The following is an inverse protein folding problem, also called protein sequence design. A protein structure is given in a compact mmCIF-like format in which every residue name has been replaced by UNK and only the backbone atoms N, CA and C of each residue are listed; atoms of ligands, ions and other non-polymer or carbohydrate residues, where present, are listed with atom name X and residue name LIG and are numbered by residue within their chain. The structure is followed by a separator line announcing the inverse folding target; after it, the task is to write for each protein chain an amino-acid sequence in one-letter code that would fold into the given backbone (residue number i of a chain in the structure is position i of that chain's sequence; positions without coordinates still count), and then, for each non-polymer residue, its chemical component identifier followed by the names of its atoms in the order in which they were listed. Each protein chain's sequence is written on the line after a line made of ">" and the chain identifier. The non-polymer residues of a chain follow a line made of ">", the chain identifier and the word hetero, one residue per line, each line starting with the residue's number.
data_IF_342082943100
#
_entry.id   IF_342082943100
#
_cell.length_a   1.000
_cell.length_b   1.000
_cell.length_c   1.000
_cell.angle_alpha   90.00
_cell.angle_beta   90.00
_cell.angle_gamma   90.00
#
_symmetry.space_group_name_H-M   'P 1'
#
loop_
_entity.id
_entity.type
_entity.pdbx_description
1 polymer ?
#
# COMPACT_ATOMS: atom_id res chain seq x y z
N UNK A 1 39.34 -2.19 46.70
CA UNK A 1 38.40 -0.73 45.90
C UNK A 1 37.19 -1.14 46.00
N UNK A 2 36.34 -0.46 46.03
CA UNK A 2 34.67 -0.67 46.13
C UNK A 2 34.00 -0.53 47.16
N UNK A 3 34.14 0.98 47.88
CA UNK A 3 33.17 0.88 49.35
C UNK A 3 32.64 2.13 49.10
N UNK A 4 31.33 2.44 48.43
CA UNK A 4 30.27 3.28 48.12
C UNK A 4 28.74 2.86 48.04
N UNK A 5 28.09 2.19 49.02
CA UNK A 5 26.42 2.08 48.99
C UNK A 5 26.11 1.55 50.21
N UNK A 6 26.49 2.05 51.06
CA UNK A 6 25.49 1.65 52.71
C UNK A 6 24.76 2.85 53.03
N UNK A 7 24.42 4.36 52.86
CA UNK A 7 24.34 5.34 53.08
C UNK A 7 23.06 5.56 52.40
N UNK A 8 22.30 5.10 51.36
CA UNK A 8 21.36 5.48 50.25
C UNK A 8 20.10 4.48 50.82
N UNK A 9 20.54 3.23 51.49
CA UNK A 9 19.44 2.51 51.98
C UNK A 9 19.00 2.73 53.80
N UNK A 10 19.52 4.06 53.78
CA UNK A 10 19.51 4.15 55.32
C UNK A 10 18.51 5.56 55.67
N UNK A 11 18.57 6.48 54.57
CA UNK A 11 17.85 7.23 54.20
C UNK A 11 16.37 7.83 53.48
N UNK A 12 16.34 6.38 52.98
CA UNK A 12 15.40 5.89 52.40
C UNK A 12 14.25 5.33 53.33
N UNK A 13 14.69 4.54 54.49
CA UNK A 13 14.20 4.05 55.50
C UNK A 13 13.31 5.04 56.62
N UNK A 14 14.84 6.22 56.67
CA UNK A 14 14.81 7.52 57.75
C UNK A 14 13.33 8.33 57.18
N UNK A 15 13.23 8.21 56.25
CA UNK A 15 12.16 9.09 55.39
C UNK A 15 10.62 8.55 55.60
N UNK A 16 10.51 7.36 55.93
CA UNK A 16 9.38 6.71 55.49
C UNK A 16 9.09 6.30 56.82
N UNK A 17 10.02 5.96 57.73
CA UNK A 17 9.66 6.56 59.42
C UNK A 17 8.74 7.79 59.86
N UNK A 18 8.87 8.89 59.00
CA UNK A 18 8.65 10.25 59.07
C UNK A 18 7.11 10.85 58.74
N UNK A 19 6.13 9.66 58.02
CA UNK A 19 5.34 10.14 57.39
C UNK A 19 4.28 9.56 58.31
N UNK A 20 3.22 10.39 57.90
CA UNK A 20 1.89 9.94 58.87
C UNK A 20 1.18 8.66 58.31
N UNK A 21 -0.10 8.57 59.04
CA UNK A 21 -0.41 7.35 58.68
C UNK A 21 -1.29 7.84 57.04
N UNK A 22 -1.98 8.99 57.25
CA UNK A 22 -1.97 9.53 55.63
C UNK A 22 -1.40 9.88 54.73
N UNK A 23 -0.42 9.59 54.60
CA UNK A 23 0.22 10.03 53.75
C UNK A 23 1.06 8.89 52.76
N UNK A 24 1.33 7.75 54.03
CA UNK A 24 1.39 6.45 53.30
C UNK A 24 0.42 5.69 52.84
N UNK A 25 -0.72 6.48 52.66
CA UNK A 25 -1.82 5.76 52.48
C UNK A 25 -2.30 6.40 50.42
N UNK A 26 -2.05 7.59 50.73
CA UNK A 26 -1.49 8.48 49.66
C UNK A 26 -0.61 7.88 48.68
N UNK A 27 0.78 8.05 49.18
CA UNK A 27 1.84 7.07 49.11
C UNK A 27 1.54 5.61 48.05
N UNK A 28 0.99 5.20 48.82
CA UNK A 28 0.52 3.53 48.31
C UNK A 28 -0.46 3.87 47.20
N UNK A 29 -1.32 4.31 47.49
CA UNK A 29 -2.57 4.39 46.11
C UNK A 29 -1.76 5.59 44.95
N UNK A 30 -0.88 6.23 45.46
CA UNK A 30 -0.12 6.89 44.28
C UNK A 30 0.42 5.29 43.32
N UNK A 31 1.52 4.93 44.02
CA UNK A 31 2.29 3.77 43.23
C UNK A 31 1.27 2.62 43.19
N UNK A 32 -0.16 2.48 43.22
CA UNK A 32 -0.93 1.52 42.95
C UNK A 32 -1.18 2.10 41.25
N UNK A 33 -1.57 3.36 41.82
CA UNK A 33 -2.37 3.78 39.90
C UNK A 33 -1.18 3.97 39.12
N UNK A 34 0.39 4.29 39.20
CA UNK A 34 0.95 4.10 38.46
C UNK A 34 1.11 2.59 37.80
N UNK A 35 1.55 2.09 38.93
CA UNK A 35 1.54 1.02 38.04
C UNK A 35 0.69 -0.04 37.67
N UNK A 36 -0.69 0.26 37.68
CA UNK A 36 -1.97 -0.34 36.83
C UNK A 36 -1.39 0.44 35.60
N UNK A 37 -1.35 1.82 35.52
CA UNK A 37 -0.90 2.80 34.05
C UNK A 37 0.14 1.67 33.34
N UNK A 38 1.28 1.19 33.98
CA UNK A 38 2.30 1.04 33.33
C UNK A 38 1.82 -0.28 32.89
N UNK A 39 0.95 -0.96 33.46
CA UNK A 39 0.89 -2.22 32.98
C UNK A 39 0.03 -2.85 31.86
N UNK A 40 -0.79 -1.52 32.01
CA UNK A 40 -2.04 -1.23 30.54
C UNK A 40 -1.21 -1.10 29.43
N UNK A 41 -0.36 0.13 29.98
CA UNK A 41 0.57 0.51 29.00
C UNK A 41 1.87 -0.76 27.77
N UNK A 42 2.04 -1.31 28.81
CA UNK A 42 2.95 -2.27 28.36
C UNK A 42 2.01 -3.92 28.00
N UNK A 43 0.63 -3.45 28.02
CA UNK A 43 0.04 -4.88 27.82
C UNK A 43 -0.71 -4.27 26.31
N UNK A 44 -1.68 -3.01 26.45
CA UNK A 44 -1.92 -2.67 25.19
C UNK A 44 -1.23 -2.14 24.11
N UNK A 45 -0.30 -1.90 23.84
CA UNK A 45 0.71 -1.37 22.65
C UNK A 45 1.23 -2.63 22.33
N UNK A 46 1.50 -3.95 22.62
CA UNK A 46 1.79 -4.97 21.76
C UNK A 46 0.36 -5.42 21.08
N UNK A 47 -0.13 -5.61 22.08
CA UNK A 47 -1.71 -5.60 21.07
C UNK A 47 -1.83 -5.03 20.12
N UNK A 48 -1.88 -3.75 20.57
CA UNK A 48 -1.88 -2.98 19.37
C UNK A 48 -0.76 -2.86 17.76
N UNK A 49 0.09 -3.44 18.02
CA UNK A 49 0.88 -3.65 17.25
C UNK A 49 0.76 -4.36 16.47
N UNK A 50 0.63 -5.50 17.08
CA UNK A 50 0.41 -7.15 16.31
C UNK A 50 -0.99 -7.13 16.13
N UNK A 51 -2.42 -7.07 16.36
CA UNK A 51 -3.51 -6.58 15.56
C UNK A 51 -2.99 -5.86 14.61
N UNK A 52 -2.48 -4.61 14.62
CA UNK A 52 -2.13 -3.93 13.00
C UNK A 52 -1.35 -4.89 11.73
N UNK A 53 -0.38 -5.88 12.59
CA UNK A 53 1.03 -6.47 11.71
C UNK A 53 -0.23 -7.48 11.20
N UNK A 54 -0.87 -8.28 11.64
CA UNK A 54 -2.29 -9.24 11.28
C UNK A 54 -3.22 -8.33 10.20
N UNK A 55 -3.60 -7.54 10.18
CA UNK A 55 -4.44 -6.58 9.13
C UNK A 55 -3.59 -6.24 7.92
N UNK A 56 -1.99 -5.95 8.22
CA UNK A 56 -0.83 -5.94 7.34
C UNK A 56 -0.92 -7.70 6.32
N UNK A 57 -0.61 -8.54 7.01
CA UNK A 57 -0.51 -9.45 6.32
C UNK A 57 -1.72 -9.70 5.43
N UNK A 58 -2.79 -9.40 6.16
CA UNK A 58 -3.96 -9.70 5.64
C UNK A 58 -4.39 -8.69 4.22
N UNK A 59 -3.98 -7.67 4.60
CA UNK A 59 -3.56 -6.62 3.12
C UNK A 59 -3.19 -7.00 2.08
N UNK A 60 -2.05 -7.26 2.16
CA UNK A 60 -0.80 -7.55 1.39
C UNK A 60 -1.68 -9.18 0.87
N UNK A 61 -1.69 -9.97 1.94
CA UNK A 61 -2.68 -11.24 0.79
C UNK A 61 -3.86 -10.86 -0.09
N UNK A 62 -4.36 -9.94 0.02
CA UNK A 62 -5.84 -9.43 -0.91
C UNK A 62 -5.09 -8.45 -1.87
N UNK A 63 -3.96 -8.22 -2.01
CA UNK A 63 -3.45 -7.46 -3.35
C UNK A 63 -2.55 -8.50 -4.07
N UNK A 64 -2.01 -9.66 -3.29
CA UNK A 64 -1.67 -10.93 -3.96
C UNK A 64 -2.75 -11.59 -4.80
N UNK A 65 -3.52 -11.68 -4.05
CA UNK A 65 -5.22 -12.97 -4.70
C UNK A 65 -5.62 -12.18 -5.99
N UNK A 66 -5.60 -10.38 -5.64
CA UNK A 66 -5.96 -9.77 -6.48
C UNK A 66 -5.39 -9.91 -8.02
N UNK A 67 -4.05 -9.71 -7.85
CA UNK A 67 -3.09 -9.59 -9.12
C UNK A 67 -3.45 -11.19 -9.58
N UNK A 68 -3.12 -12.76 -8.70
CA UNK A 68 -3.47 -14.04 -9.62
C UNK A 68 -5.13 -14.17 -9.90
N UNK A 69 -5.64 -13.80 -9.01
CA UNK A 69 -6.95 -13.95 -9.95
C UNK A 69 -6.71 -13.28 -11.42
N UNK A 70 -6.64 -12.35 -11.50
CA UNK A 70 -6.53 -11.44 -12.38
C UNK A 70 -6.16 -12.07 -13.57
N UNK A 71 -4.81 -12.47 -13.19
CA UNK A 71 -3.64 -12.80 -14.54
C UNK A 71 -3.31 -14.84 -13.82
N UNK A 72 -4.39 -14.73 -14.03
CA UNK A 72 -4.49 -16.55 -13.13
C UNK A 72 -3.20 -17.47 -12.91
N UNK A 73 -2.72 -16.62 -11.60
CA UNK A 73 -1.40 -17.12 -11.29
C UNK A 73 -0.24 -16.88 -11.88
N UNK A 74 -0.18 -15.34 -12.82
CA UNK A 74 0.67 -15.22 -13.21
C UNK A 74 0.97 -15.93 -14.68
N UNK A 75 0.28 -16.70 -14.97
CA UNK A 75 0.51 -17.81 -16.13
C UNK A 75 0.25 -16.91 -17.50
N UNK A 76 -1.00 -15.37 -17.26
CA UNK A 76 -1.49 -14.71 -18.46
C UNK A 76 -1.58 -13.64 -18.40
N UNK A 77 -0.56 -12.97 -18.82
CA UNK A 77 -0.49 -11.30 -18.19
C UNK A 77 -0.52 -10.29 -19.44
N UNK A 78 -0.31 -10.50 -20.42
CA UNK A 78 -0.74 -10.59 -22.03
C UNK A 78 -1.37 -11.03 -23.28
N UNK A 79 -2.58 -10.41 -23.59
CA UNK A 79 -3.48 -10.05 -22.28
C UNK A 79 -3.76 -10.96 -21.01
N UNK A 80 -4.36 -10.85 -20.11
CA UNK A 80 -5.05 -11.00 -19.39
C UNK A 80 -6.42 -11.61 -19.82
N UNK A 81 -7.12 -12.88 -19.27
CA UNK A 81 -8.15 -13.29 -19.69
C UNK A 81 -9.65 -12.55 -19.41
N UNK A 82 -10.38 -12.51 -20.28
CA UNK A 82 -11.18 -11.67 -20.28
C UNK A 82 -12.54 -12.67 -19.41
N UNK A 83 -12.38 -12.96 -18.60
CA UNK A 83 -13.37 -14.24 -17.72
C UNK A 83 -13.99 -12.84 -16.87
N UNK A 84 -14.96 -12.84 -16.38
CA UNK A 84 -16.31 -12.20 -15.64
C UNK A 84 -15.20 -12.63 -14.39
N UNK A 85 -15.32 -13.71 -13.50
CA UNK A 85 -15.59 -13.97 -12.51
C UNK A 85 -13.84 -13.79 -11.82
N UNK A 86 -12.78 -13.75 -13.02
CA UNK A 86 -11.59 -13.58 -12.38
C UNK A 86 -11.28 -11.86 -12.51
N UNK A 87 -12.12 -11.10 -13.00
CA UNK A 87 -12.02 -9.55 -13.17
C UNK A 87 -12.94 -9.07 -11.54
N UNK A 88 -14.16 -9.71 -11.46
CA UNK A 88 -15.05 -9.33 -9.93
C UNK A 88 -14.08 -10.35 -9.24
N UNK A 89 -13.13 -11.28 -8.73
CA UNK A 89 -12.64 -11.58 -7.93
C UNK A 89 -11.69 -10.59 -7.14
N UNK A 90 -10.56 -10.30 -8.48
CA UNK A 90 -9.81 -9.35 -8.80
C UNK A 90 -10.22 -7.88 -7.98
N UNK A 91 -11.20 -7.46 -8.22
CA UNK A 91 -11.87 -6.19 -8.02
C UNK A 91 -12.34 -6.43 -6.47
N UNK A 92 -13.13 -7.42 -5.52
CA UNK A 92 -13.49 -7.42 -4.79
C UNK A 92 -12.33 -7.54 -3.53
N UNK A 93 -10.82 -8.38 -3.94
CA UNK A 93 -9.73 -8.66 -3.20
C UNK A 93 -9.56 -6.94 -3.24
N UNK A 94 -9.20 -6.27 -4.17
CA UNK A 94 -8.76 -4.71 -3.96
C UNK A 94 -9.10 -3.69 -3.08
N UNK A 95 -10.75 -4.23 -3.13
CA UNK A 95 -11.89 -3.01 -2.16
C UNK A 95 -11.28 -4.10 -0.63
N UNK A 96 -11.38 -4.91 -0.66
CA UNK A 96 -10.54 -5.78 0.64
C UNK A 96 -9.70 -5.29 0.81
N UNK A 97 -8.95 -4.60 0.13
CA UNK A 97 -7.30 -4.45 0.93
C UNK A 97 -7.74 -2.78 1.31
N UNK A 98 -7.91 -2.48 0.27
CA UNK A 98 -8.57 -0.62 1.05
C UNK A 98 -9.11 -0.38 2.20
N UNK A 99 -10.12 -2.01 2.56
CA UNK A 99 -10.97 -1.37 3.66
C UNK A 99 -10.00 -2.03 4.60
N UNK A 100 -8.93 -3.11 4.70
CA UNK A 100 -7.85 -3.50 5.54
C UNK A 100 -7.09 -2.51 5.52
N UNK A 101 -6.24 -1.49 5.05
CA UNK A 101 -5.90 -0.72 5.29
C UNK A 101 -5.85 0.45 5.88
N UNK A 102 -7.42 0.90 5.70
CA UNK A 102 -7.79 2.12 6.33
C UNK A 102 -7.76 1.37 8.42
N UNK A 103 -7.58 0.30 8.22
CA UNK A 103 -7.79 -0.19 9.93
C UNK A 103 -6.28 -0.47 10.51
N UNK A 104 -5.32 -0.53 9.64
CA UNK A 104 -4.21 -0.13 10.37
C UNK A 104 -3.80 1.18 11.16
N UNK A 105 -3.95 1.06 12.46
CA UNK A 105 -3.58 2.15 13.33
C UNK A 105 -2.16 2.46 13.76
N UNK A 106 -1.26 1.29 13.39
CA UNK A 106 0.51 1.84 13.47
C UNK A 106 0.92 2.27 12.37
N UNK A 107 1.65 3.73 12.11
CA UNK A 107 2.18 4.20 11.01
C UNK A 107 2.95 3.59 10.29
N UNK A 108 3.91 2.77 10.69
CA UNK A 108 4.93 1.78 10.36
C UNK A 108 4.54 0.89 9.83
N UNK A 109 3.46 0.35 9.87
CA UNK A 109 2.68 -0.85 9.07
C UNK A 109 2.17 -0.13 8.02
N UNK A 110 1.61 0.79 7.67
CA UNK A 110 0.24 1.67 6.94
C UNK A 110 1.52 1.93 6.15
N UNK A 111 2.83 2.49 6.53
CA UNK A 111 3.78 2.95 5.10
C UNK A 111 4.17 1.24 4.49
N UNK A 112 4.78 0.34 5.33
CA UNK A 112 4.79 -1.17 4.51
C UNK A 112 3.55 -1.67 3.43
N UNK A 113 2.17 -1.00 4.17
CA UNK A 113 0.83 -1.55 3.48
C UNK A 113 0.90 0.06 2.15
N UNK A 114 1.07 1.01 1.76
CA UNK A 114 1.63 1.77 0.95
C UNK A 114 2.84 1.32 0.08
N UNK A 115 3.94 0.71 0.91
CA UNK A 115 4.88 0.21 -0.05
C UNK A 115 4.59 -1.15 -1.42
N UNK A 116 3.58 -1.64 -0.55
CA UNK A 116 2.76 -2.90 -1.09
C UNK A 116 2.35 -2.70 -2.23
N UNK A 117 1.60 -1.40 -1.77
CA UNK A 117 0.48 -0.90 -2.63
C UNK A 117 0.76 -0.78 -4.16
N UNK A 118 2.49 0.08 -4.10
CA UNK A 118 2.53 0.80 -5.04
C UNK A 118 3.50 -0.54 -5.75
N UNK A 119 4.33 -1.76 -5.30
CA UNK A 119 4.73 -2.90 -6.08
C UNK A 119 3.29 -3.51 -6.69
N UNK A 120 2.45 -4.23 -6.47
CA UNK A 120 1.03 -4.55 -7.03
C UNK A 120 0.24 -3.50 -7.74
N UNK A 121 0.50 -2.36 -7.62
CA UNK A 121 -0.59 -1.45 -8.65
C UNK A 121 0.73 -1.70 -9.94
N UNK A 122 1.80 -1.58 -9.92
CA UNK A 122 2.51 -1.56 -10.69
C UNK A 122 2.84 -2.99 -11.67
N UNK A 123 2.71 -3.53 -10.95
CA UNK A 123 2.53 -5.39 -11.18
C UNK A 123 1.03 -5.30 -12.21
N UNK A 124 -0.33 -4.97 -11.62
CA UNK A 124 -1.45 -4.84 -12.62
C UNK A 124 -1.39 -3.85 -13.48
N UNK A 125 -0.73 -2.83 -13.40
CA UNK A 125 -0.56 -1.85 -14.32
C UNK A 125 0.12 -2.70 -15.80
N UNK A 126 1.20 -3.62 -15.52
CA UNK A 126 1.85 -4.07 -16.21
C UNK A 126 1.46 -5.04 -17.24
N UNK A 127 0.57 -5.84 -17.01
CA UNK A 127 -0.54 -6.97 -16.82
C UNK A 127 -2.25 -6.54 -17.79
N UNK A 128 -1.85 -4.88 -17.39
CA UNK A 128 -3.04 -3.92 -18.28
C UNK A 128 -2.37 -2.79 -19.90
N UNK A 129 -1.05 -3.08 -19.69
CA UNK A 129 -0.23 -1.99 -20.85
C UNK A 129 -0.49 -2.85 -22.16
N UNK A 130 -1.32 -3.97 -22.32
CA UNK A 130 -1.87 -4.09 -23.57
C UNK A 130 -2.93 -3.60 -24.80
N UNK A 131 -2.46 -3.74 -25.80
CA UNK A 131 -3.32 -2.79 -26.60
C UNK A 131 -5.28 -3.25 -26.93
N UNK A 132 -4.81 -4.70 -26.13
CA UNK A 132 -6.40 -5.42 -26.14
C UNK A 132 -7.24 -4.60 -25.49
N UNK A 133 -6.88 -3.79 -24.43
CA UNK A 133 -7.88 -3.19 -23.66
C UNK A 133 -8.27 -2.01 -24.14
N UNK A 134 -7.70 -1.15 -25.38
CA UNK A 134 -8.19 -0.29 -26.46
C UNK A 134 -9.66 -0.33 -27.04
N UNK A 135 -9.10 -2.24 -27.08
CA UNK A 135 -10.86 -2.53 -27.93
C UNK A 135 -12.29 -2.96 -27.65
N UNK A 136 -12.91 -2.18 -27.51
CA UNK A 136 -14.38 -2.78 -26.60
C UNK A 136 -14.60 -4.50 -26.49
N UNK A 137 -14.80 -4.94 -27.65
CA UNK A 137 -14.65 -6.56 -28.07
C UNK A 137 -14.12 -7.15 -26.74
N UNK A 138 -12.98 -6.90 -26.55
CA UNK A 138 -12.55 -7.22 -25.03
C UNK A 138 -13.03 -7.40 -23.79
N UNK A 139 -14.01 -6.53 -23.45
CA UNK A 139 -15.22 -6.29 -22.51
C UNK A 139 -16.09 -6.81 -22.74
N UNK A 140 -16.57 -7.05 -24.01
CA UNK A 140 -17.94 -7.12 -24.18
C UNK A 140 -18.01 -8.66 -24.29
N UNK A 141 -19.50 -8.93 -24.16
CA UNK A 141 -20.00 -10.50 -24.30
C UNK A 141 -19.62 -11.05 -26.16
N UNK A 142 -19.06 -11.97 -26.05
CA UNK A 142 -18.51 -13.14 -27.13
C UNK A 142 -19.75 -14.04 -27.73
N UNK A 143 -20.84 -13.32 -28.60
CA UNK A 143 -21.58 -14.19 -29.05
C UNK A 143 -21.28 -15.11 -30.18
N UNK A 144 -21.04 -16.18 -29.52
CA UNK A 144 -20.53 -17.01 -30.53
C UNK A 144 -21.10 -18.98 -30.03
N UNK A 145 -21.16 -19.86 -30.90
CA UNK A 145 -21.66 -21.03 -30.78
C UNK A 145 -20.91 -21.46 -29.39
N UNK A 146 -21.75 -22.40 -28.84
CA UNK A 146 -21.72 -22.60 -27.08
C UNK A 146 -20.10 -22.99 -26.75
N UNK A 147 -19.51 -23.37 -27.75
CA UNK A 147 -18.26 -23.72 -27.31
C UNK A 147 -16.88 -22.04 -27.34
N UNK A 148 -17.23 -21.37 -27.38
CA UNK A 148 -16.80 -19.84 -28.19
C UNK A 148 -17.36 -18.58 -27.18
N UNK A 149 -18.48 -19.19 -26.37
CA UNK A 149 -19.18 -18.08 -25.41
C UNK A 149 -18.50 -17.85 -24.68
N UNK A 150 -18.49 -16.22 -24.29
CA UNK A 150 -17.76 -15.67 -23.38
C UNK A 150 -18.71 -14.69 -22.62
N UNK A 151 -19.02 -14.54 -21.84
CA UNK A 151 -19.74 -13.93 -20.44
C UNK A 151 -19.06 -12.43 -20.90
N UNK A 152 -19.16 -11.19 -21.02
CA UNK A 152 -18.63 -9.87 -20.61
C UNK A 152 -18.22 -10.00 -19.58
N UNK A 153 -17.07 -9.01 -19.46
CA UNK A 153 -16.11 -8.37 -17.85
C UNK A 153 -17.81 -7.50 -17.10
N UNK A 154 -17.23 -7.51 -16.33
CA UNK A 154 -18.37 -6.92 -15.22
C UNK A 154 -17.79 -5.60 -15.12
N UNK A 155 -18.55 -4.68 -15.38
CA UNK A 155 -18.28 -3.09 -15.14
C UNK A 155 -17.12 -2.28 -14.50
N UNK A 156 -18.30 -2.54 -13.19
CA UNK A 156 -17.59 -2.08 -12.18
C UNK A 156 -16.15 -2.95 -11.88
N UNK A 157 -15.72 -4.10 -11.97
CA UNK A 157 -14.73 -4.22 -11.42
C UNK A 157 -14.11 -3.76 -12.50
N UNK A 158 -14.39 -3.92 -13.78
CA UNK A 158 -13.04 -3.01 -14.94
C UNK A 158 -12.80 -1.97 -14.14
N UNK A 159 -14.04 -0.97 -13.89
CA UNK A 159 -13.50 0.23 -13.25
C UNK A 159 -12.21 0.18 -12.11
N UNK A 160 -12.70 -0.77 -11.13
CA UNK A 160 -11.54 -1.14 -10.24
C UNK A 160 -9.96 -0.96 -10.26
N UNK A 161 -10.39 -2.50 -11.58
CA UNK A 161 -8.97 -2.60 -11.65
C UNK A 161 -8.26 -1.80 -12.16
N UNK A 162 -8.51 -0.85 -13.39
CA UNK A 162 -7.79 0.15 -14.36
C UNK A 162 -7.68 1.00 -13.20
N UNK A 163 -8.82 1.24 -12.26
CA UNK A 163 -8.30 2.67 -11.44
C UNK A 163 -7.24 2.50 -10.52
N UNK A 164 -7.19 1.50 -9.89
CA UNK A 164 -6.38 1.05 -9.04
C UNK A 164 -4.89 0.50 -10.06
N UNK A 165 -5.00 0.42 -11.03
CA UNK A 165 -3.74 0.01 -11.57
C UNK A 165 -2.76 1.60 -12.03
N UNK A 166 -3.88 2.22 -11.97
CA UNK A 166 -2.95 4.00 -12.37
C UNK A 166 -2.45 4.75 -11.16
N UNK A 167 -1.43 5.64 -11.31
CA UNK A 167 -0.56 6.32 -10.41
C UNK A 167 -1.56 7.07 -9.76
N UNK A 168 -1.99 7.43 -8.08
CA UNK A 168 -3.17 7.94 -7.81
C UNK A 168 -3.07 9.67 -8.17
N UNK A 169 -3.30 10.48 -8.87
CA UNK A 169 -3.44 12.01 -8.73
C UNK A 169 -3.20 12.63 -7.26
N UNK A 170 -1.89 13.68 -7.59
CA UNK A 170 -1.11 14.33 -6.46
C UNK A 170 -0.29 13.36 -5.73
N UNK A 171 -0.07 12.09 -5.95
CA UNK A 171 0.74 11.35 -4.87
C UNK A 171 2.07 11.65 -5.89
N UNK A 172 2.98 12.38 -4.78
CA UNK A 172 4.24 12.46 -5.14
C UNK A 172 5.42 11.24 -5.31
N UNK A 173 5.90 11.10 -5.93
CA UNK A 173 6.59 10.19 -6.76
C UNK A 173 8.27 9.71 -5.85
N UNK A 174 8.23 8.78 -5.11
CA UNK A 174 9.31 9.05 -4.02
C UNK A 174 10.62 8.97 -4.56
N UNK A 175 10.87 8.60 -6.21
CA UNK A 175 11.62 9.18 -6.86
C UNK A 175 12.09 10.66 -6.99
N UNK A 176 11.00 11.28 -7.21
CA UNK A 176 11.91 12.66 -7.12
C UNK A 176 11.89 13.53 -6.40
N UNK A 177 11.98 13.18 -5.14
CA UNK A 177 12.30 13.54 -3.84
C UNK A 177 14.15 12.13 -3.37
N UNK A 178 14.54 12.18 -4.09
CA UNK A 178 15.85 10.86 -4.29
C UNK A 178 17.31 11.64 -4.28
N UNK A 179 17.96 12.05 -3.10
CA UNK A 179 19.48 12.65 -3.15
C UNK A 179 20.11 11.81 -4.32
N UNK A 180 20.02 12.60 -5.51
CA UNK A 180 20.69 12.06 -6.83
C UNK A 180 22.37 12.06 -6.41
N UNK A 181 22.79 13.47 -5.81
CA UNK A 181 23.89 13.37 -5.42
C UNK A 181 24.54 12.48 -4.81
N UNK A 182 24.04 12.58 -3.27
CA UNK A 182 24.60 11.26 -2.68
C UNK A 182 24.38 10.16 -3.42
N UNK A 183 23.96 9.46 -3.57
CA UNK A 183 23.88 8.21 -4.68
C UNK A 183 24.78 8.24 -5.16
N UNK A 184 25.13 9.38 -6.19
CA UNK A 184 26.78 9.53 -7.31
C UNK A 184 27.52 9.20 -6.74
N UNK A 185 27.61 9.95 -5.35
CA UNK A 185 28.67 10.24 -4.71
C UNK A 185 29.17 8.67 -3.89
N UNK A 186 28.20 8.00 -3.36
CA UNK A 186 28.19 6.86 -2.24
C UNK A 186 28.34 5.48 -3.53
N UNK A 187 27.81 5.33 -4.44
CA UNK A 187 27.99 4.70 -6.07
C UNK A 187 27.29 4.78 -7.20
N UNK A 188 28.45 5.39 -7.65
CA UNK A 188 28.35 6.08 -9.23
C UNK A 188 28.16 4.31 -10.25
N UNK A 189 26.92 5.11 -10.67
CA UNK A 189 26.63 3.98 -11.43
C UNK A 189 27.25 3.74 -12.97
N UNK A 190 27.88 4.70 -12.85
CA UNK A 190 28.32 5.08 -14.34
C UNK A 190 29.41 4.08 -15.00
N UNK A 191 30.32 4.02 -14.04
CA UNK A 191 31.45 3.02 -14.61
C UNK A 191 31.08 1.86 -15.29
N UNK A 192 31.36 0.73 -16.33
CA UNK A 192 31.49 -0.07 -16.93
C UNK A 192 29.92 0.07 -17.80
N UNK A 193 28.59 1.07 -17.55
CA UNK A 193 27.28 1.24 -18.08
C UNK A 193 27.47 2.45 -19.34
N UNK A 194 28.20 1.70 -20.33
CA UNK A 194 28.23 2.53 -21.17
C UNK A 194 26.57 2.94 -21.84
N UNK A 195 25.62 2.52 -21.70
CA UNK A 195 24.26 2.94 -22.24
C UNK A 195 23.77 3.96 -20.99
N UNK A 196 24.00 3.78 -19.90
CA UNK A 196 23.36 4.39 -18.65
C UNK A 196 24.15 5.86 -18.53
N UNK A 197 25.67 5.57 -19.08
CA UNK A 197 26.00 7.23 -19.11
C UNK A 197 25.83 7.77 -20.14
N UNK A 198 25.62 7.38 -21.49
CA UNK A 198 25.29 7.71 -22.49
C UNK A 198 23.85 8.32 -22.68
N UNK A 199 22.92 8.00 -21.77
CA UNK A 199 21.82 8.04 -21.66
C UNK A 199 21.64 9.33 -20.45
N UNK A 200 22.66 9.55 -19.34
CA UNK A 200 22.52 10.45 -18.61
C UNK A 200 23.42 11.72 -19.01
N UNK A 201 24.41 11.18 -20.55
CA UNK A 201 25.02 12.57 -20.97
C UNK A 201 24.09 13.22 -21.89
N UNK A 202 23.16 13.08 -22.13
CA UNK A 202 21.73 13.44 -22.74
C UNK A 202 21.30 14.52 -22.75
N UNK A 203 21.10 15.38 -23.84
CA UNK A 203 20.75 16.75 -23.55
C UNK A 203 19.29 17.07 -22.54
N UNK A 204 18.64 15.52 -22.80
CA UNK A 204 17.39 15.23 -22.14
C UNK A 204 17.08 14.66 -21.36
N UNK A 205 18.57 13.79 -20.20
CA UNK A 205 18.43 13.56 -19.25
C UNK A 205 18.21 14.61 -18.30
N UNK A 206 18.61 15.96 -18.62
CA UNK A 206 18.77 17.30 -17.52
C UNK A 206 17.96 17.49 -16.74
N UNK A 207 16.70 17.12 -17.48
CA UNK A 207 14.95 17.91 -17.02
C UNK A 207 14.71 16.42 -15.71
N UNK A 208 14.17 17.53 -14.81
CA UNK A 208 12.69 16.15 -13.86
C UNK A 208 11.90 15.94 -14.18
N UNK A 209 11.24 15.97 -15.70
CA UNK A 209 9.92 16.05 -15.90
C UNK A 209 9.50 14.81 -16.52
N UNK A 210 10.72 13.73 -16.48
CA UNK A 210 10.20 12.68 -17.65
C UNK A 210 9.33 11.65 -16.62
N UNK A 211 9.16 11.05 -15.64
CA UNK A 211 8.76 10.44 -15.10
C UNK A 211 6.96 10.50 -15.13
N UNK A 212 6.15 11.68 -15.39
CA UNK A 212 5.24 12.39 -15.80
C UNK A 212 4.66 11.69 -17.13
N UNK A 213 5.71 11.07 -17.97
CA UNK A 213 5.60 10.64 -19.55
C UNK A 213 5.83 9.20 -19.84
N UNK A 214 5.11 8.49 -18.55
CA UNK A 214 5.08 6.52 -18.89
C UNK A 214 3.93 7.14 -20.23
N UNK A 215 3.73 5.98 -21.17
CA UNK A 215 2.67 6.16 -22.27
C UNK A 215 1.45 5.86 -21.18
N UNK A 216 0.55 6.83 -20.90
CA UNK A 216 -0.66 6.29 -20.17
C UNK A 216 -1.49 5.57 -21.04
N UNK A 217 -1.76 4.76 -20.46
CA UNK A 217 -2.60 3.68 -21.10
C UNK A 217 -4.17 4.17 -21.38
N UNK A 218 -4.41 5.37 -20.79
CA UNK A 218 -5.77 5.94 -20.62
C UNK A 218 -5.27 7.62 -20.83
N UNK A 219 -5.26 8.00 -21.91
CA UNK A 219 -4.99 9.80 -22.12
C UNK A 219 -6.12 10.56 -20.90
N UNK A 220 -5.93 11.16 -20.23
CA UNK A 220 -6.57 12.39 -19.41
C UNK A 220 -7.43 12.86 -20.13
N UNK A 221 -7.93 12.60 -21.34
CA UNK A 221 -9.57 13.23 -22.22
C UNK A 221 -9.57 11.90 -22.88
N UNK A 222 -10.95 11.08 -22.48
CA UNK A 222 -12.31 11.33 -23.50
C UNK A 222 -12.86 9.90 -23.02
N UNK A 223 -12.45 8.81 -23.16
CA UNK A 223 -13.07 7.55 -22.93
C UNK A 223 -14.51 7.50 -21.83
N UNK A 224 -13.55 7.67 -20.35
CA UNK A 224 -14.62 7.14 -19.38
C UNK A 224 -15.93 8.27 -18.80
N UNK A 225 -15.68 9.54 -19.03
CA UNK A 225 -16.63 10.47 -19.49
C UNK A 225 -18.13 10.03 -20.32
N UNK A 226 -17.41 9.54 -21.70
CA UNK A 226 -18.66 9.28 -22.62
C UNK A 226 -19.38 7.77 -21.96
N UNK A 227 -18.81 6.45 -21.21
CA UNK A 227 -19.52 5.26 -20.86
C UNK A 227 -20.13 5.29 -19.53
N UNK A 228 -20.00 6.65 -18.74
CA UNK A 228 -20.57 6.88 -17.59
C UNK A 228 -21.70 7.64 -18.04
N UNK A 229 -21.65 8.25 -19.18
CA UNK A 229 -23.03 8.86 -19.47
C UNK A 229 -24.25 7.50 -19.92
N UNK A 230 -23.31 6.86 -20.72
CA UNK A 230 -24.15 5.81 -21.09
C UNK A 230 -24.57 4.76 -20.22
N UNK A 231 -23.88 4.57 -19.60
CA UNK A 231 -24.84 3.81 -18.02
C UNK A 231 -25.74 4.45 -17.88
N UNK A 232 -25.71 6.11 -17.23
CA UNK A 232 -26.75 6.94 -16.62
C UNK A 232 -27.97 7.04 -17.35
N UNK A 233 -27.52 6.98 -18.74
CA UNK A 233 -28.97 6.99 -19.62
C UNK A 233 -29.41 5.69 -20.28
N UNK A 234 -29.09 4.44 -19.11
CA UNK A 234 -30.01 2.95 -19.17
C UNK A 234 -30.38 2.97 -18.13
N UNK A 235 -30.24 3.61 -16.75
CA UNK A 235 -31.00 3.48 -15.30
C UNK A 235 -32.77 4.49 -15.69
N UNK A 236 -32.52 5.17 -16.65
CA UNK A 236 -33.60 5.92 -16.69
C UNK A 236 -34.93 5.51 -17.36
N UNK A 237 -34.63 4.52 -18.75
CA UNK A 237 -35.62 3.88 -19.34
C UNK A 237 -35.71 2.50 -18.17
#
# INVERSE_FOLDING_TARGET
>A
MIAWLPHASTAAVSFVGHLDEGELRLLTGAVSVVTVLISVFAITRPLRYQKSAALLDQAVRALERAYNALTVDGAQTDPVPADRLNWLTAARNLETYKALKRKIGVKVHRRIADDHEEHWRHLIYLALQGDAYHQPTYYGEVVAPRAQRRSGIEPHSAVIVHAFAKWPDGRPDPVEHADFDRIFEETDPRPGNVGLRTFLDAPQSRGTSRFRNLPDPYPKGTWWRRCLRTLRLRQRL
#
